data_IF_278566274954
#
_entry.id   IF_278566274954
#
_cell.length_a   1.000
_cell.length_b   1.000
_cell.length_c   1.000
_cell.angle_alpha   90.00
_cell.angle_beta   90.00
_cell.angle_gamma   90.00
#
_symmetry.space_group_name_H-M   'P 1'
#
loop_
_entity.id
_entity.type
_entity.pdbx_description
1 polymer ?
#
# COMPACT_ATOMS: atom_id res chain seq x y z
N UNK A 1 -19.72 -13.51 7.77
CA UNK A 1 -18.48 -13.33 7.90
C UNK A 1 -17.91 -14.51 7.46
N UNK A 2 -16.53 -14.55 6.46
CA UNK A 2 -15.99 -15.16 5.67
C UNK A 2 -14.84 -15.68 6.38
N UNK A 3 -14.76 -17.11 6.52
CA UNK A 3 -13.20 -17.53 7.45
C UNK A 3 -12.28 -17.49 6.64
N UNK A 4 -11.59 -16.71 6.90
CA UNK A 4 -9.83 -16.92 6.34
C UNK A 4 -8.62 -18.36 6.53
N UNK A 5 -8.09 -18.56 6.16
CA UNK A 5 -7.24 -19.97 6.86
C UNK A 5 -5.92 -19.42 6.98
N UNK A 6 -5.62 -19.78 8.27
CA UNK A 6 -4.15 -19.02 8.83
C UNK A 6 -3.21 -19.36 7.62
N UNK A 7 -1.72 -18.75 7.67
CA UNK A 7 -1.25 -19.48 6.56
C UNK A 7 -0.26 -20.60 6.37
N UNK A 8 -0.77 -21.21 7.70
CA UNK A 8 -0.02 -22.45 7.42
C UNK A 8 -0.61 -23.28 6.84
N UNK A 9 -2.49 -23.08 7.22
CA UNK A 9 -3.52 -24.05 6.40
C UNK A 9 -4.05 -23.66 5.21
N UNK A 10 -3.40 -22.40 4.86
CA UNK A 10 -3.39 -22.04 3.41
C UNK A 10 -2.16 -22.66 2.69
N UNK A 11 -1.07 -22.47 3.03
CA UNK A 11 -0.31 -23.82 2.67
C UNK A 11 -0.60 -25.50 2.47
N UNK A 12 -1.35 -25.52 3.55
CA UNK A 12 -1.56 -27.20 3.59
C UNK A 12 -2.52 -27.52 2.24
N UNK A 13 -3.66 -26.42 2.20
CA UNK A 13 -4.50 -26.52 1.14
C UNK A 13 -4.26 -26.34 -0.25
N UNK A 14 -2.95 -25.15 -0.39
CA UNK A 14 -2.81 -24.57 -1.51
C UNK A 14 -1.36 -25.35 -2.05
N UNK A 15 -1.08 -26.25 -2.61
CA UNK A 15 0.49 -26.45 -3.24
C UNK A 15 1.41 -25.00 -3.25
N UNK A 16 2.12 -25.05 -2.37
CA UNK A 16 3.27 -24.01 -2.24
C UNK A 16 4.85 -24.61 -3.05
N UNK A 17 5.15 -23.20 -4.01
CA UNK A 17 6.64 -23.07 -4.16
C UNK A 17 7.29 -22.31 -3.39
N UNK A 18 8.05 -22.35 -2.23
CA UNK A 18 9.25 -20.80 -2.29
C UNK A 18 9.89 -21.05 -3.23
N UNK A 19 10.45 -19.57 -3.30
CA UNK A 19 11.58 -19.12 -3.94
C UNK A 19 12.47 -18.49 -3.12
N UNK A 20 13.95 -18.13 -3.59
CA UNK A 20 14.84 -17.11 -2.96
C UNK A 20 15.72 -16.73 -4.49
N UNK A 21 15.31 -15.50 -4.47
CA UNK A 21 15.79 -14.66 -6.33
C UNK A 21 17.03 -14.08 -6.05
N UNK A 22 18.74 -14.11 -6.41
CA UNK A 22 18.78 -12.33 -6.02
C UNK A 22 18.33 -11.07 -7.03
N UNK A 23 18.14 -10.25 -6.35
CA UNK A 23 18.03 -8.95 -6.87
C UNK A 23 19.05 -8.60 -8.11
N UNK A 24 18.49 -7.65 -9.21
CA UNK A 24 19.52 -7.04 -10.12
C UNK A 24 20.90 -6.82 -9.47
N UNK A 25 21.00 -6.22 -8.47
CA UNK A 25 21.89 -4.91 -8.05
C UNK A 25 22.78 -6.09 -7.15
N UNK A 26 22.87 -7.14 -6.81
CA UNK A 26 23.53 -8.38 -5.86
C UNK A 26 23.28 -8.14 -4.77
N UNK A 27 21.99 -7.62 -3.98
CA UNK A 27 22.72 -6.86 -2.29
C UNK A 27 21.26 -7.40 -2.01
N UNK A 28 20.74 -8.09 -2.12
CA UNK A 28 19.36 -8.71 -1.55
C UNK A 28 19.41 -10.39 -2.20
N UNK A 29 18.73 -10.92 -1.23
CA UNK A 29 17.99 -12.26 -2.14
C UNK A 29 16.87 -11.79 -1.60
N UNK A 30 15.98 -12.09 -2.59
CA UNK A 30 14.55 -11.85 -2.55
C UNK A 30 13.73 -13.26 -2.85
N UNK A 31 12.58 -13.07 -1.36
CA UNK A 31 12.46 -14.65 -0.91
C UNK A 31 10.61 -14.05 -0.97
N UNK A 32 10.07 -15.32 -1.39
CA UNK A 32 9.20 -15.66 -1.56
C UNK A 32 8.03 -16.68 -2.28
N UNK A 33 6.89 -16.81 -2.58
CA UNK A 33 6.29 -18.65 -2.65
C UNK A 33 5.33 -18.23 -3.89
N UNK A 34 4.90 -18.89 -4.36
CA UNK A 34 3.86 -19.12 -5.19
C UNK A 34 2.99 -20.26 -4.96
N UNK A 35 1.53 -19.83 -4.80
CA UNK A 35 0.43 -20.81 -4.41
C UNK A 35 -0.07 -21.25 -5.95
N UNK A 36 -0.26 -22.65 -6.30
CA UNK A 36 -1.41 -23.39 -6.95
C UNK A 36 -2.94 -23.64 -6.45
N UNK A 37 -3.65 -23.23 -7.42
CA UNK A 37 -5.26 -23.53 -6.92
C UNK A 37 -5.18 -25.26 -6.79
N UNK A 38 -4.31 -25.85 -7.38
CA UNK A 38 -4.29 -27.64 -7.17
C UNK A 38 -2.80 -27.60 -7.60
N UNK A 39 -2.31 -29.07 -7.43
CA UNK A 39 -0.96 -29.33 -7.99
C UNK A 39 -0.95 -29.28 -9.44
N UNK A 40 0.01 -28.40 -9.80
CA UNK A 40 -0.42 -28.34 -11.14
C UNK A 40 0.21 -29.48 -12.22
N UNK A 41 -0.81 -29.42 -13.11
CA UNK A 41 -0.79 -30.42 -13.88
C UNK A 41 -1.43 -29.77 -15.53
N UNK A 42 -1.79 -28.19 -15.67
CA UNK A 42 -2.17 -27.46 -16.86
C UNK A 42 -0.61 -25.51 -16.38
N UNK A 43 -1.52 -25.09 -16.84
CA UNK A 43 -0.95 -23.87 -16.93
C UNK A 43 -1.76 -22.86 -16.21
N UNK A 44 -1.61 -22.08 -15.05
CA UNK A 44 -2.45 -20.85 -14.49
C UNK A 44 -2.09 -19.99 -14.67
N UNK A 45 -3.26 -18.84 -15.10
CA UNK A 45 -3.60 -17.22 -14.65
C UNK A 45 -2.43 -17.25 -13.31
N UNK A 46 -1.74 -15.96 -13.08
CA UNK A 46 -1.12 -15.77 -12.12
C UNK A 46 -1.44 -14.21 -11.58
N UNK A 47 -1.82 -13.79 -10.47
CA UNK A 47 -1.91 -12.49 -9.77
C UNK A 47 -0.25 -12.38 -8.75
N UNK A 48 0.19 -11.53 -9.10
CA UNK A 48 1.21 -10.96 -8.13
C UNK A 48 0.82 -9.83 -7.22
N UNK A 49 0.98 -10.08 -6.14
CA UNK A 49 1.06 -9.05 -5.15
C UNK A 49 2.18 -8.14 -4.36
N UNK A 50 1.81 -6.78 -4.44
CA UNK A 50 2.82 -5.73 -4.58
C UNK A 50 2.50 -4.95 -3.99
N UNK A 51 3.13 -5.39 -2.03
CA UNK A 51 2.16 -3.98 -1.16
C UNK A 51 2.87 -2.55 -1.23
N UNK A 52 2.34 -2.29 -0.39
CA UNK A 52 2.56 -0.78 0.00
C UNK A 52 4.23 -0.74 0.96
N UNK A 53 3.92 0.78 0.91
CA UNK A 53 5.46 1.25 1.96
C UNK A 53 5.49 -0.03 3.16
N UNK A 54 6.41 0.07 3.78
CA UNK A 54 7.07 -0.55 4.49
C UNK A 54 8.39 -1.60 4.79
N UNK A 55 7.99 -2.63 5.89
CA UNK A 55 8.61 -3.77 5.86
C UNK A 55 8.02 -4.66 6.08
N UNK A 56 7.14 -5.74 5.08
CA UNK A 56 5.99 -6.25 4.73
C UNK A 56 6.59 -7.66 4.37
N UNK A 57 6.46 -8.67 4.70
CA UNK A 57 6.19 -9.84 4.69
C UNK A 57 5.52 -10.31 3.70
N UNK A 58 5.34 -11.56 2.89
CA UNK A 58 4.59 -11.66 1.76
C UNK A 58 3.35 -12.13 2.16
N UNK A 59 3.13 -11.84 3.58
CA UNK A 59 1.39 -12.02 4.21
C UNK A 59 0.78 -10.50 4.21
N UNK A 60 1.45 -9.75 4.40
CA UNK A 60 1.28 -8.48 4.38
C UNK A 60 0.06 -7.72 5.40
N UNK A 61 0.86 -7.93 6.63
CA UNK A 61 0.12 -7.89 7.97
C UNK A 61 -0.28 -6.51 8.03
N UNK A 62 -1.26 -5.91 8.15
CA UNK A 62 -1.89 -4.49 7.75
C UNK A 62 -2.96 -3.55 8.26
N UNK A 63 -3.50 -4.69 8.89
CA UNK A 63 -5.02 -4.69 9.32
C UNK A 63 -4.69 -4.80 11.36
N UNK A 64 -6.03 -4.22 12.04
CA UNK A 64 -5.50 -4.55 13.64
C UNK A 64 -6.57 -4.85 14.17
N UNK A 65 -7.54 -5.72 13.61
CA UNK A 65 -8.51 -6.10 13.96
C UNK A 65 -8.39 -7.72 14.90
N UNK A 66 -6.99 -8.25 15.51
CA UNK A 66 -7.16 -8.53 15.59
C UNK A 66 -6.72 -10.53 15.04
N UNK A 67 -7.62 -10.66 13.64
CA UNK A 67 -8.02 -11.84 13.21
C UNK A 67 -7.13 -11.66 11.88
N UNK A 68 -7.05 -13.13 11.27
CA UNK A 68 -6.70 -13.76 10.09
C UNK A 68 -6.83 -12.79 9.10
N UNK A 69 -8.17 -12.30 8.90
CA UNK A 69 -8.52 -10.80 7.90
C UNK A 69 -7.61 -9.77 7.82
N UNK A 70 -6.31 -9.24 8.77
CA UNK A 70 -5.40 -8.52 8.95
C UNK A 70 -4.54 -8.73 7.82
N UNK A 71 -3.86 -10.01 7.80
CA UNK A 71 -3.06 -10.80 6.64
C UNK A 71 -3.60 -10.51 4.89
N UNK A 72 -3.70 -9.31 4.57
CA UNK A 72 -4.51 -8.62 3.27
C UNK A 72 -3.86 -9.73 1.99
N UNK A 73 -3.06 -10.16 2.56
CA UNK A 73 -1.95 -10.79 1.04
C UNK A 73 -2.77 -12.13 0.91
N UNK A 74 -2.80 -13.11 2.46
CA UNK A 74 -2.57 -14.41 2.93
C UNK A 74 -4.60 -14.37 2.66
N UNK A 75 -5.14 -13.58 3.00
CA UNK A 75 -6.93 -13.03 2.31
C UNK A 75 -6.91 -13.06 1.15
N UNK A 76 -6.19 -12.31 0.34
CA UNK A 76 -6.79 -12.15 -1.09
C UNK A 76 -5.85 -13.53 -1.93
N UNK A 77 -4.64 -14.04 -1.51
CA UNK A 77 -4.32 -15.64 -2.10
C UNK A 77 -5.62 -16.57 -1.59
N UNK A 78 -6.20 -16.93 -1.16
CA UNK A 78 -7.38 -17.25 -0.69
C UNK A 78 -7.91 -17.47 -1.70
N UNK A 79 -8.47 -16.30 -1.76
CA UNK A 79 -9.69 -15.95 -2.22
C UNK A 79 -9.27 -16.03 -4.33
N UNK A 80 -7.90 -15.73 -4.64
CA UNK A 80 -7.66 -15.78 -5.88
C UNK A 80 -7.33 -17.37 -6.36
N UNK A 81 -6.80 -18.14 -5.19
CA UNK A 81 -6.63 -19.65 -5.43
C UNK A 81 -7.94 -19.85 -5.87
N UNK A 82 -8.88 -20.10 -4.65
CA UNK A 82 -10.42 -20.48 -4.86
C UNK A 82 -10.97 -20.27 -5.88
N UNK A 83 -10.87 -19.15 -6.86
CA UNK A 83 -11.37 -18.63 -8.30
C UNK A 83 -10.50 -19.68 -9.45
N UNK A 84 -9.44 -20.34 -9.19
CA UNK A 84 -8.42 -21.16 -10.28
C UNK A 84 -7.38 -20.07 -10.72
N UNK A 85 -6.70 -19.16 -10.09
CA UNK A 85 -5.80 -18.25 -9.98
C UNK A 85 -4.44 -18.52 -9.44
N UNK A 86 -3.20 -18.64 -10.18
CA UNK A 86 -2.36 -19.06 -8.98
C UNK A 86 -1.57 -17.64 -8.31
N UNK A 87 -0.83 -17.38 -6.99
CA UNK A 87 -1.33 -16.23 -6.70
C UNK A 87 0.71 -16.49 -6.11
N UNK A 88 1.38 -15.25 -6.26
CA UNK A 88 2.56 -14.62 -6.25
C UNK A 88 2.74 -13.81 -5.11
N UNK A 89 3.11 -14.14 -4.00
CA UNK A 89 3.20 -12.98 -2.61
C UNK A 89 5.04 -13.31 -2.30
N UNK A 90 5.52 -12.17 -1.67
CA UNK A 90 7.01 -12.43 -1.60
C UNK A 90 7.26 -11.12 -0.44
N UNK A 91 8.75 -10.95 0.01
CA UNK A 91 9.37 -10.65 1.35
C UNK A 91 9.91 -9.37 0.58
N UNK A 92 9.58 -8.15 0.89
CA UNK A 92 10.31 -6.85 1.09
C UNK A 92 11.66 -7.09 0.82
N UNK A 93 12.49 -6.30 0.17
CA UNK A 93 13.59 -6.36 0.96
C UNK A 93 14.62 -5.85 2.11
N UNK A 94 15.11 -7.28 2.53
CA UNK A 94 16.10 -7.24 3.93
C UNK A 94 15.02 -7.56 5.04
N UNK A 95 13.89 -8.24 4.95
CA UNK A 95 12.58 -9.01 5.66
C UNK A 95 12.73 -10.58 5.42
N UNK A 96 12.85 -10.77 6.56
CA UNK A 96 13.15 -12.39 6.59
C UNK A 96 12.17 -13.39 6.86
N UNK A 97 10.77 -12.69 5.86
CA UNK A 97 9.73 -13.87 5.91
C UNK A 97 9.49 -14.40 7.74
N UNK A 98 7.86 -14.99 8.04
CA UNK A 98 7.25 -15.21 9.10
C UNK A 98 7.05 -14.47 10.39
N UNK A 99 6.58 -13.50 10.05
CA UNK A 99 5.32 -13.06 11.20
C UNK A 99 4.34 -13.91 11.37
N UNK A 100 4.44 -15.00 12.24
CA UNK A 100 3.85 -15.75 12.87
C UNK A 100 2.66 -15.77 13.50
N UNK A 101 1.49 -16.73 13.82
CA UNK A 101 0.35 -16.72 14.53
C UNK A 101 0.19 -16.30 15.58
N UNK A 102 1.36 -16.55 16.33
CA UNK A 102 1.60 -16.61 17.64
C UNK A 102 1.52 -15.03 18.03
N UNK A 103 1.03 -14.09 17.37
CA UNK A 103 1.11 -12.80 17.27
C UNK A 103 -0.22 -12.30 17.47
N UNK A 104 -1.23 -12.82 16.80
CA UNK A 104 -2.82 -12.52 17.10
C UNK A 104 -3.10 -12.46 18.74
N UNK A 105 -2.79 -13.26 19.51
CA UNK A 105 -3.22 -13.45 20.76
C UNK A 105 -3.67 -12.36 21.74
N UNK A 106 -2.79 -11.32 21.15
CA UNK A 106 -2.91 -10.08 21.65
C UNK A 106 -3.42 -8.68 21.06
N UNK A 107 -4.69 -7.66 21.79
CA UNK A 107 -5.07 -6.90 20.79
C UNK A 107 -4.06 -5.63 20.85
N UNK A 108 -2.97 -5.79 21.47
CA UNK A 108 -2.00 -4.90 22.22
C UNK A 108 -0.77 -4.70 21.34
N UNK A 109 -0.63 -5.93 20.02
CA UNK A 109 -0.13 -6.46 19.80
C UNK A 109 0.88 -5.42 18.09
N UNK A 110 -0.48 -5.14 18.17
CA UNK A 110 -0.15 -4.51 16.63
C UNK A 110 0.30 -2.93 16.85
N UNK A 111 0.28 -2.50 18.05
CA UNK A 111 1.31 -1.52 18.29
C UNK A 111 2.09 -1.36 18.76
N UNK A 112 2.55 -2.17 20.05
CA UNK A 112 3.95 -2.23 21.14
C UNK A 112 4.69 -3.17 20.19
N UNK A 113 4.57 -4.26 19.81
CA UNK A 113 5.38 -5.10 19.07
C UNK A 113 5.57 -4.90 18.33
N UNK A 114 4.94 -4.75 17.19
CA UNK A 114 5.13 -4.30 15.75
C UNK A 114 6.65 -3.52 15.38
N UNK A 115 6.79 -2.74 15.94
CA UNK A 115 8.42 -2.54 15.94
C UNK A 115 9.51 -3.56 16.70
N UNK A 116 9.45 -3.77 17.75
CA UNK A 116 9.82 -4.57 18.24
C UNK A 116 10.57 -5.92 18.02
N UNK A 117 9.50 -6.57 16.99
CA UNK A 117 8.88 -8.15 16.46
C UNK A 117 10.08 -7.57 15.06
N UNK A 118 8.97 -6.92 14.26
CA UNK A 118 9.74 -6.75 12.74
C UNK A 118 10.99 -6.10 12.63
N UNK A 119 11.40 -5.83 14.38
CA UNK A 119 13.41 -5.63 14.01
C UNK A 119 14.28 -6.95 14.13
N UNK A 120 13.36 -7.89 15.10
CA UNK A 120 13.62 -9.01 14.70
C UNK A 120 13.83 -10.20 13.57
N UNK A 121 13.24 -9.58 12.58
CA UNK A 121 12.86 -9.96 10.75
C UNK A 121 13.48 -9.28 9.73
N UNK A 122 14.15 -7.95 10.11
CA UNK A 122 14.47 -7.17 9.63
C UNK A 122 16.07 -7.64 8.97
N UNK A 123 16.81 -7.53 8.50
CA UNK A 123 18.43 -7.66 7.82
C UNK A 123 18.35 -5.97 8.06
N UNK A 124 18.98 -5.00 8.69
CA UNK A 124 18.83 -3.67 8.92
C UNK A 124 20.16 -3.22 7.53
N UNK A 125 21.38 -4.40 7.46
CA UNK A 125 22.53 -4.07 6.19
C UNK A 125 21.37 -4.24 5.21
N UNK A 126 20.85 -5.12 4.78
CA UNK A 126 20.30 -5.09 3.14
C UNK A 126 19.01 -4.40 3.12
N UNK A 127 18.26 -3.84 4.37
CA UNK A 127 17.23 -2.98 4.15
C UNK A 127 17.45 -1.51 3.86
N UNK A 128 18.97 -0.91 4.19
CA UNK A 128 19.90 0.36 4.01
C UNK A 128 20.01 -0.01 2.11
N UNK A 129 19.89 -0.72 1.48
CA UNK A 129 20.20 -0.83 -0.26
C UNK A 129 18.75 -0.31 -0.24
N UNK A 130 17.59 -0.42 0.44
CA UNK A 130 16.77 -0.01 -0.67
C UNK A 130 16.47 1.16 -0.84
N UNK A 131 16.19 1.38 -2.24
CA UNK A 131 16.24 2.32 -3.27
C UNK A 131 14.68 2.36 -4.38
N UNK A 132 14.77 3.70 -4.36
CA UNK A 132 12.81 3.41 -5.35
C UNK A 132 13.56 2.91 -6.87
N UNK A 133 14.52 2.63 -6.97
CA UNK A 133 15.39 2.13 -8.36
C UNK A 133 14.99 0.38 -8.30
N UNK A 134 15.91 0.10 -6.77
CA UNK A 134 15.51 -0.82 -6.41
C UNK A 134 14.62 -1.99 -6.00
N UNK A 135 13.42 -1.28 -6.05
CA UNK A 135 11.77 -1.71 -5.12
C UNK A 135 11.50 -2.08 -6.60
N UNK A 136 11.35 -1.02 -7.71
CA UNK A 136 10.81 -1.91 -9.19
C UNK A 136 11.25 -2.81 -9.89
N UNK A 137 13.01 -2.94 -9.78
CA UNK A 137 13.96 -3.72 -10.15
C UNK A 137 13.72 -5.08 -9.29
N UNK A 138 13.53 -4.97 -7.98
CA UNK A 138 13.08 -6.02 -7.48
C UNK A 138 11.75 -7.03 -8.35
N UNK A 139 10.69 -6.27 -8.19
CA UNK A 139 9.20 -6.43 -8.49
C UNK A 139 9.56 -6.91 -10.50
N UNK A 140 10.48 -6.71 -11.19
CA UNK A 140 10.69 -7.21 -12.41
C UNK A 140 11.59 -8.21 -12.16
N UNK A 141 12.66 -8.39 -11.27
CA UNK A 141 12.95 -10.01 -11.44
C UNK A 141 12.23 -11.07 -10.86
N UNK A 142 10.79 -10.65 -9.75
CA UNK A 142 9.71 -11.43 -9.26
C UNK A 142 9.33 -11.63 -10.76
N UNK A 143 8.53 -10.59 -11.48
CA UNK A 143 7.95 -10.76 -12.63
C UNK A 143 9.01 -11.91 -13.63
N UNK A 144 9.75 -11.15 -14.44
CA UNK A 144 10.36 -12.42 -14.77
C UNK A 144 10.92 -13.78 -14.21
N UNK A 145 11.09 -14.10 -12.84
CA UNK A 145 10.83 -15.51 -12.33
C UNK A 145 9.35 -16.18 -13.09
N UNK A 146 8.60 -15.40 -12.91
CA UNK A 146 7.05 -15.75 -13.00
C UNK A 146 6.65 -16.20 -14.00
N UNK A 147 6.86 -15.04 -15.30
CA UNK A 147 6.28 -15.74 -16.37
C UNK A 147 7.68 -16.66 -17.30
N UNK A 148 8.55 -17.03 -16.25
CA UNK A 148 9.13 -18.16 -17.34
C UNK A 148 8.74 -19.80 -16.65
N UNK A 149 7.99 -19.93 -15.56
CA UNK A 149 7.33 -20.80 -14.67
C UNK A 149 6.94 -21.76 -15.92
N UNK A 150 6.91 -22.91 -15.78
CA UNK A 150 6.25 -24.03 -17.08
C UNK A 150 5.00 -23.86 -16.47
N UNK A 151 4.21 -23.58 -15.28
CA UNK A 151 3.26 -23.74 -14.99
C UNK A 151 2.28 -22.77 -15.01
N UNK A 152 2.61 -21.67 -15.52
CA UNK A 152 2.32 -19.52 -15.57
C UNK A 152 2.01 -19.95 -16.83
N UNK A 153 0.84 -19.32 -16.96
CA UNK A 153 -0.04 -18.76 -18.19
C UNK A 153 0.58 -17.16 -18.30
N UNK A 154 2.12 -16.89 -18.98
CA UNK A 154 2.62 -15.92 -19.18
C UNK A 154 1.59 -15.19 -19.76
N UNK A 155 0.45 -15.24 -20.52
CA UNK A 155 -0.34 -14.22 -21.28
C UNK A 155 -1.32 -13.87 -20.26
N UNK A 156 -1.38 -14.19 -19.34
CA UNK A 156 -2.62 -14.06 -18.31
C UNK A 156 -1.88 -13.86 -16.71
N UNK A 157 -1.13 -12.95 -16.92
CA UNK A 157 -0.24 -12.45 -16.01
C UNK A 157 -0.92 -10.94 -15.21
N UNK A 158 -1.41 -10.54 -13.96
CA UNK A 158 -2.08 -9.81 -13.81
C UNK A 158 -0.82 -9.37 -12.14
N UNK A 159 -0.73 -7.94 -12.44
CA UNK A 159 0.16 -7.41 -11.39
C UNK A 159 -0.73 -6.45 -10.70
N UNK A 160 -1.06 -6.90 -9.07
CA UNK A 160 -1.77 -6.33 -8.19
C UNK A 160 -0.96 -5.40 -7.15
N UNK A 161 -1.27 -4.16 -7.19
CA UNK A 161 -0.43 -3.23 -6.06
C UNK A 161 -1.07 -2.37 -5.32
N UNK A 162 -0.81 -2.30 -4.37
CA UNK A 162 -1.25 -1.15 -3.22
C UNK A 162 -0.94 -0.10 -2.61
N UNK A 163 -0.76 0.71 -2.99
CA UNK A 163 -0.31 1.95 -2.38
C UNK A 163 0.91 2.89 -2.73
N UNK A 164 2.40 2.47 -2.48
CA UNK A 164 3.59 2.70 -2.97
C UNK A 164 3.82 1.53 -3.74
N UNK A 165 3.07 -0.16 -4.18
CA UNK A 165 3.15 -1.02 -4.60
C UNK A 165 2.56 -0.53 -6.27
N UNK A 166 1.91 0.75 -6.40
CA UNK A 166 1.30 0.91 -7.57
C UNK A 166 1.91 1.83 -8.30
N UNK A 167 3.10 2.45 -7.78
CA UNK A 167 4.17 3.41 -8.18
C UNK A 167 5.50 2.63 -8.73
N UNK A 168 5.53 1.22 -7.84
CA UNK A 168 6.38 0.37 -8.39
C UNK A 168 6.23 -0.43 -9.46
N UNK A 169 5.16 -0.82 -9.08
CA UNK A 169 4.56 -1.52 -10.80
C UNK A 169 4.61 -0.40 -11.56
N UNK A 170 4.18 1.08 -11.59
CA UNK A 170 4.37 1.76 -12.59
C UNK A 170 5.54 2.28 -13.51
N UNK A 171 6.52 2.17 -11.98
CA UNK A 171 7.89 2.14 -12.78
C UNK A 171 8.40 0.97 -13.21
N UNK A 172 7.93 0.26 -12.95
CA UNK A 172 8.48 -1.18 -13.61
C UNK A 172 7.87 -1.47 -15.39
N UNK A 173 6.87 -0.93 -15.51
CA UNK A 173 6.28 -1.10 -16.57
C UNK A 173 6.93 -0.20 -17.66
N UNK A 174 7.17 1.06 -16.77
CA UNK A 174 7.83 2.43 -17.97
C UNK A 174 8.74 1.98 -18.53
N UNK A 175 9.91 0.97 -17.78
CA UNK A 175 11.12 0.79 -17.51
C UNK A 175 11.63 -0.42 -18.37
N UNK A 176 10.37 -1.30 -18.06
CA UNK A 176 11.23 -2.70 -18.28
C UNK A 176 9.62 -3.38 -19.44
N UNK A 177 10.12 -4.01 -20.38
CA UNK A 177 9.64 -4.81 -21.17
C UNK A 177 8.51 -5.86 -20.35
N UNK A 178 7.14 -5.23 -20.19
CA UNK A 178 6.44 -6.30 -19.24
C UNK A 178 5.22 -6.74 -19.96
N UNK A 179 4.92 -7.59 -20.06
CA UNK A 179 3.53 -7.86 -20.77
C UNK A 179 2.62 -8.56 -19.58
N UNK A 180 1.80 -7.60 -18.77
CA UNK A 180 1.11 -7.91 -18.15
C UNK A 180 -0.06 -7.95 -18.83
N UNK A 181 -1.25 -9.23 -18.60
CA UNK A 181 -2.33 -9.05 -19.33
C UNK A 181 -3.15 -7.78 -18.50
N UNK A 182 -3.28 -7.23 -17.37
CA UNK A 182 -3.45 -6.06 -16.72
C UNK A 182 -2.80 -5.96 -15.35
N UNK A 183 -3.04 -4.41 -14.89
CA UNK A 183 -2.35 -3.95 -13.76
C UNK A 183 -4.07 -3.64 -12.92
N UNK A 184 -3.82 -3.91 -11.68
CA UNK A 184 -5.15 -3.63 -10.64
C UNK A 184 -4.33 -2.89 -9.43
N UNK A 185 -4.67 -1.41 -9.83
CA UNK A 185 -3.88 -0.44 -9.20
C UNK A 185 -5.23 -0.38 -7.38
N UNK A 186 -4.42 -0.74 -6.40
CA UNK A 186 -5.52 -0.15 -5.37
C UNK A 186 -4.59 1.07 -4.50
N UNK A 187 -5.78 2.18 -4.22
CA UNK A 187 -5.35 3.04 -3.90
C UNK A 187 -3.96 3.76 -4.49
N UNK A 188 -4.13 3.80 -5.72
CA UNK A 188 -2.75 4.47 -6.14
C UNK A 188 -2.16 5.69 -6.16
N UNK A 189 -0.98 6.07 -5.85
CA UNK A 189 -0.77 7.58 -6.39
C UNK A 189 -0.80 8.14 -7.84
N UNK A 190 -1.17 8.65 -8.19
CA UNK A 190 -1.66 9.25 -9.30
C UNK A 190 -0.48 10.66 -9.74
N UNK A 191 -0.70 11.71 -8.38
CA UNK A 191 0.08 12.49 -8.45
C UNK A 191 1.68 12.41 -7.31
N UNK A 192 2.13 13.04 -7.74
CA UNK A 192 3.99 13.03 -6.95
C UNK A 192 3.83 12.22 -5.38
N UNK A 193 4.87 11.38 -5.37
CA UNK A 193 5.03 11.26 -4.02
C UNK A 193 5.74 12.43 -2.59
N UNK A 194 5.91 13.61 -3.40
CA UNK A 194 5.85 14.50 -2.93
C UNK A 194 4.54 15.46 -1.85
N UNK A 195 4.18 15.54 -3.32
CA UNK A 195 2.27 15.86 -3.06
C UNK A 195 1.85 15.03 -1.63
N UNK A 196 1.89 13.37 -2.03
CA UNK A 196 1.32 12.56 -1.29
C UNK A 196 1.68 12.76 0.18
N UNK A 197 3.35 13.16 0.45
CA UNK A 197 3.52 13.34 1.87
C UNK A 197 3.74 14.19 2.40
N UNK A 198 3.52 15.67 1.70
CA UNK A 198 2.81 16.68 2.23
C UNK A 198 1.43 16.79 2.57
N UNK A 199 0.59 15.87 1.92
CA UNK A 199 -0.85 15.90 2.09
C UNK A 199 -1.50 15.00 3.88
N UNK A 200 -0.62 13.98 3.70
CA UNK A 200 0.10 13.31 5.26
C UNK A 200 0.12 13.89 6.35
N UNK A 201 1.39 15.05 5.91
CA UNK A 201 2.08 15.87 7.22
C UNK A 201 1.56 17.23 7.57
N UNK A 202 1.08 17.91 6.46
CA UNK A 202 1.02 18.92 6.50
C UNK A 202 -0.82 19.16 6.11
N UNK A 203 -1.65 18.41 5.50
CA UNK A 203 -3.15 18.95 5.14
C UNK A 203 -4.07 17.82 4.94
N UNK A 204 -3.99 16.98 5.62
CA UNK A 204 -4.47 15.78 5.72
C UNK A 204 -5.88 16.13 6.84
N UNK A 205 -5.02 16.43 8.42
CA UNK A 205 -5.67 16.57 9.71
C UNK A 205 -6.37 17.86 9.59
N UNK A 206 -5.91 18.66 8.86
CA UNK A 206 -6.89 20.47 8.61
C UNK A 206 -7.75 19.88 7.64
N UNK A 207 -7.64 19.04 6.89
CA UNK A 207 -8.86 19.29 5.69
C UNK A 207 -9.87 18.53 6.08
N UNK A 208 -9.81 17.30 7.05
CA UNK A 208 -10.76 16.69 7.77
C UNK A 208 -11.54 17.21 8.99
N UNK A 209 -10.65 18.34 9.22
CA UNK A 209 -11.22 19.18 10.46
C UNK A 209 -12.39 20.29 9.83
N UNK A 210 -11.56 20.53 9.10
CA UNK A 210 -12.79 21.79 7.72
C UNK A 210 -13.96 20.84 7.34
N UNK A 211 -13.80 19.55 6.65
CA UNK A 211 -15.00 18.89 6.15
C UNK A 211 -15.75 18.21 7.28
N UNK A 212 -15.59 18.46 8.62
CA UNK A 212 -16.91 18.09 9.34
C UNK A 212 -17.96 19.29 9.37
N UNK A 213 -18.87 18.82 9.82
CA UNK A 213 -20.35 19.78 9.42
C UNK A 213 -20.50 20.76 10.46
N UNK A 214 -20.50 21.81 10.37
CA UNK A 214 -20.73 23.06 11.08
C UNK A 214 -20.79 24.28 10.23
N UNK A 215 -21.70 24.98 11.18
CA UNK A 215 -22.63 26.32 11.14
C UNK A 215 -21.69 27.98 11.09
N UNK A 216 -21.35 28.62 10.34
CA UNK A 216 -20.81 29.87 10.45
C UNK A 216 -18.84 29.60 9.77
N UNK A 217 -18.27 30.65 10.51
CA UNK A 217 -16.74 30.47 10.36
C UNK A 217 -15.59 29.65 11.17
N UNK A 218 -16.32 28.64 12.52
CA UNK A 218 -16.35 27.89 13.79
C UNK A 218 -16.03 27.14 14.01
N UNK A 219 -15.39 25.99 14.08
CA UNK A 219 -15.63 24.49 14.09
C UNK A 219 -15.55 24.29 15.91
N UNK A 220 -16.84 24.18 16.08
CA UNK A 220 -17.12 24.43 17.81
C UNK A 220 -16.61 23.17 18.17
N UNK A 221 -16.28 22.84 19.44
CA UNK A 221 -16.20 21.80 20.57
C UNK A 221 -17.62 21.00 20.21
N UNK A 222 -18.50 21.35 20.38
CA UNK A 222 -19.92 20.51 19.68
C UNK A 222 -20.05 19.82 18.28
N UNK A 223 -19.08 20.51 17.53
CA UNK A 223 -19.53 20.06 16.25
C UNK A 223 -18.32 18.96 15.94
N UNK A 224 -16.90 19.00 16.45
CA UNK A 224 -16.19 18.00 16.24
C UNK A 224 -16.55 16.89 17.18
N UNK A 225 -17.39 17.05 18.65
CA UNK A 225 -18.02 15.99 19.09
C UNK A 225 -19.10 15.48 18.40
N UNK A 226 -19.49 16.33 17.60
CA UNK A 226 -20.62 15.34 16.61
C UNK A 226 -20.58 14.75 15.64
N UNK A 227 -19.23 15.30 14.92
CA UNK A 227 -18.98 14.87 13.50
C UNK A 227 -18.09 14.05 13.52
N UNK A 228 -17.01 14.31 14.01
CA UNK A 228 -15.77 13.50 15.05
C UNK A 228 -15.88 11.90 14.51
N UNK A 229 -17.02 11.43 14.88
CA UNK A 229 -17.02 9.64 14.55
C UNK A 229 -17.66 9.10 13.30
N UNK A 230 -17.91 10.57 12.21
CA UNK A 230 -18.03 10.33 11.16
C UNK A 230 -16.86 10.68 10.21
N UNK A 231 -16.10 11.13 10.53
CA UNK A 231 -14.80 11.79 10.27
C UNK A 231 -13.21 10.70 9.89
N UNK A 232 -12.60 10.44 8.90
CA UNK A 232 -11.49 9.71 8.80
C UNK A 232 -10.67 10.00 10.37
N UNK A 233 -10.62 10.83 10.77
CA UNK A 233 -9.59 11.29 11.51
C UNK A 233 -9.91 10.44 13.33
N UNK A 234 -11.23 9.36 13.08
CA UNK A 234 -11.55 9.00 14.22
C UNK A 234 -10.21 7.44 14.25
N UNK A 235 -10.18 7.33 13.24
CA UNK A 235 -9.07 6.00 12.61
C UNK A 235 -7.77 7.02 13.11
N UNK A 236 -7.23 8.02 12.38
CA UNK A 236 -6.19 8.32 12.93
C UNK A 236 -5.66 9.09 13.98
N UNK A 237 -6.42 9.56 14.78
CA UNK A 237 -5.83 10.00 16.49
C UNK A 237 -7.05 10.18 17.34
N UNK A 238 -6.93 9.92 18.63
CA UNK A 238 -7.92 10.20 19.55
C UNK A 238 -8.51 11.81 19.14
N UNK A 239 -9.62 11.93 19.47
CA UNK A 239 -10.24 12.97 19.47
C UNK A 239 -9.56 14.23 20.42
N UNK A 240 -9.36 13.76 21.64
CA UNK A 240 -8.49 14.42 22.62
C UNK A 240 -7.28 15.35 22.02
N UNK A 241 -6.55 14.84 20.89
CA UNK A 241 -5.51 15.38 20.31
C UNK A 241 -5.93 16.59 19.31
N UNK A 242 -7.61 16.88 19.25
CA UNK A 242 -7.93 17.79 18.29
C UNK A 242 -8.90 19.34 19.00
N UNK A 243 -8.66 18.95 20.34
CA UNK A 243 -9.77 19.63 21.09
C UNK A 243 -9.03 21.04 20.78
N UNK A 244 -9.54 22.06 19.93
CA UNK A 244 -9.40 23.79 20.34
C UNK A 244 -8.65 23.85 21.74
N UNK A 245 -7.68 24.72 21.77
CA UNK A 245 -7.46 25.07 23.15
C UNK A 245 -8.66 26.32 23.18
N UNK A 246 -8.88 27.21 22.64
CA UNK A 246 -10.06 28.00 22.60
C UNK A 246 -11.36 27.66 23.01
N UNK A 247 -12.02 26.46 22.64
CA UNK A 247 -13.28 25.85 22.44
C UNK A 247 -13.84 25.43 21.14
N UNK A 248 -13.21 26.33 20.26
CA UNK A 248 -13.05 26.31 18.78
C UNK A 248 -12.02 26.38 18.17
N UNK A 249 -11.82 26.28 16.56
CA UNK A 249 -10.78 26.29 15.83
C UNK A 249 -11.96 27.38 14.75
N UNK A 250 -11.14 28.63 14.11
CA UNK A 250 -10.95 29.15 12.91
C UNK A 250 -10.34 29.71 12.14
N UNK A 251 -10.25 29.76 11.01
CA UNK A 251 -9.19 29.98 9.89
C UNK A 251 -8.36 30.46 10.32
N UNK A 252 -7.55 31.45 11.30
CA UNK A 252 -6.92 31.88 12.03
C UNK A 252 -5.99 30.33 12.92
N UNK A 253 -6.91 29.83 13.56
CA UNK A 253 -5.54 28.69 13.88
C UNK A 253 -6.11 27.73 12.89
N UNK A 254 -6.45 27.30 11.71
CA UNK A 254 -5.66 26.48 10.76
C UNK A 254 -4.83 26.65 10.01
N UNK A 255 -4.68 28.19 9.83
CA UNK A 255 -3.61 28.56 8.99
C UNK A 255 -1.80 28.95 9.95
N UNK A 256 -2.56 28.90 11.23
CA UNK A 256 -1.37 28.78 12.27
C UNK A 256 -0.36 27.06 12.52
N UNK A 257 -1.83 26.51 12.35
CA UNK A 257 -1.20 24.76 12.55
C UNK A 257 -1.39 24.56 10.83
N UNK A 258 -1.52 25.03 9.94
CA UNK A 258 -0.49 24.97 8.50
C UNK A 258 0.61 25.13 8.30
N UNK A 259 1.02 26.46 9.23
CA UNK A 259 2.80 27.35 9.11
C UNK A 259 3.36 26.40 10.34
N UNK A 260 3.21 25.76 11.21
CA UNK A 260 3.45 24.81 12.19
C UNK A 260 3.98 23.60 11.40
N UNK A 261 3.20 22.92 11.09
CA UNK A 261 3.11 21.59 10.35
C UNK A 261 4.09 22.14 9.03
N UNK A 262 4.04 22.97 8.25
CA UNK A 262 4.86 22.93 7.27
C UNK A 262 6.33 23.22 7.80
N UNK A 263 6.75 24.18 8.65
CA UNK A 263 7.67 24.26 9.63
C UNK A 263 8.41 22.63 9.94
N UNK A 264 7.75 21.81 10.16
CA UNK A 264 8.00 20.77 10.95
C UNK A 264 8.39 19.73 9.45
N UNK A 265 7.32 20.09 8.50
CA UNK A 265 8.03 19.24 7.39
C UNK A 265 9.27 19.48 6.68
N UNK A 266 9.61 21.05 6.63
CA UNK A 266 10.99 21.69 6.04
C UNK A 266 11.85 20.73 7.13
N UNK A 267 11.66 21.25 8.28
CA UNK A 267 13.35 20.73 8.84
C UNK A 267 13.38 19.09 9.13
N UNK A 268 12.20 18.37 8.81
CA UNK A 268 12.27 16.73 8.70
C UNK A 268 13.26 16.58 6.94
N UNK A 269 12.87 17.31 6.14
CA UNK A 269 13.25 17.34 4.60
C UNK A 269 14.84 17.44 5.05
N UNK A 270 15.06 18.73 5.51
CA UNK A 270 16.36 19.39 5.48
C UNK A 270 17.39 18.50 5.69
N UNK A 271 16.98 17.51 7.02
CA UNK A 271 17.54 16.61 7.69
C UNK A 271 17.92 15.47 7.32
N UNK A 272 16.69 15.06 6.27
CA UNK A 272 17.04 13.41 5.30
C UNK A 272 17.90 14.05 4.26
N UNK A 273 17.39 15.42 3.97
CA UNK A 273 18.76 15.51 2.78
C UNK A 273 20.31 15.75 3.00
N UNK A 274 20.39 16.26 4.41
CA UNK A 274 21.78 16.28 4.88
C UNK A 274 22.62 15.36 4.72
N UNK A 275 21.67 14.02 5.43
CA UNK A 275 22.60 12.65 4.98
C UNK A 275 23.15 12.08 3.80
N UNK A 276 23.98 11.27 3.70
CA UNK A 276 24.50 10.39 2.51
C UNK A 276 23.12 9.87 2.75
N UNK A 277 23.09 8.94 1.26
CA UNK A 277 22.49 7.78 0.90
C UNK A 277 22.65 6.61 0.99
N UNK A 278 23.90 6.26 1.93
CA UNK A 278 24.29 5.13 2.25
C UNK A 278 24.59 5.09 3.86
N UNK A 279 24.28 5.54 4.44
CA UNK A 279 24.02 6.21 5.77
C UNK A 279 23.03 5.49 6.34
N UNK A 280 23.52 4.50 7.65
CA UNK A 280 22.56 3.82 8.44
C UNK A 280 21.30 4.99 8.67
N UNK A 281 19.97 4.44 8.28
CA UNK A 281 18.88 4.75 9.31
C UNK A 281 18.77 4.47 10.70
N UNK A 282 18.63 5.19 11.17
CA UNK A 282 18.08 5.13 12.62
C UNK A 282 17.49 3.84 13.23
N UNK A 283 17.55 3.11 14.02
CA UNK A 283 17.16 2.23 14.80
C UNK A 283 15.91 2.70 15.10
N UNK A 284 15.98 3.31 16.30
CA UNK A 284 15.11 4.26 16.71
C UNK A 284 14.07 5.57 16.29
N UNK A 285 14.34 5.17 14.83
CA UNK A 285 13.35 6.40 14.05
C UNK A 285 11.91 6.16 14.38
N UNK A 286 11.07 7.06 14.65
CA UNK A 286 9.49 6.99 14.63
C UNK A 286 8.65 6.76 13.39
N UNK A 287 9.58 6.19 12.19
CA UNK A 287 9.06 6.11 10.90
C UNK A 287 9.30 4.80 10.44
N UNK A 288 9.06 4.15 9.41
CA UNK A 288 9.20 2.78 8.63
C UNK A 288 10.67 2.82 8.30
N UNK A 289 11.44 1.56 8.44
CA UNK A 289 12.75 1.78 8.61
C UNK A 289 13.14 1.70 7.02
N UNK A 290 13.89 2.14 6.46
CA UNK A 290 13.96 2.39 4.77
C UNK A 290 15.71 2.99 4.52
N UNK A 291 15.23 3.88 3.80
CA UNK A 291 17.23 4.22 3.90
C UNK A 291 16.47 5.69 3.23
N UNK A 292 18.28 6.40 3.15
CA UNK A 292 17.77 7.72 3.28
C UNK A 292 17.39 8.42 2.02
N UNK A 293 18.19 7.56 0.50
CA UNK A 293 17.68 7.55 -0.58
C UNK A 293 15.99 7.18 -0.29
N UNK A 294 15.50 6.48 -0.12
CA UNK A 294 14.10 6.36 -0.07
C UNK A 294 13.28 7.57 0.46
N UNK A 295 13.82 7.94 1.77
CA UNK A 295 13.04 9.58 2.42
C UNK A 295 13.49 10.42 1.21
N UNK A 296 14.54 11.08 0.50
CA UNK A 296 14.79 11.23 0.02
C UNK A 296 13.61 11.85 -1.64
N UNK A 297 13.65 10.82 -1.90
CA UNK A 297 12.30 10.49 -3.08
C UNK A 297 10.83 11.14 -2.67
N UNK A 298 10.30 10.93 -1.84
CA UNK A 298 9.52 11.19 -0.78
C UNK A 298 9.34 12.88 -0.22
N UNK A 299 10.82 13.07 -0.02
CA UNK A 299 10.96 14.47 -0.01
C UNK A 299 10.73 15.34 -1.27
N UNK A 300 11.24 15.04 -2.36
CA UNK A 300 11.80 15.53 -3.61
C UNK A 300 11.06 15.26 -4.80
N UNK A 301 10.55 14.12 -4.64
CA UNK A 301 9.90 14.05 -6.64
C UNK A 301 8.59 14.36 -5.96
N UNK A 302 8.43 15.51 -7.18
CA UNK A 302 7.38 16.23 -7.73
C UNK A 302 6.79 15.69 -9.20
N UNK A 303 7.70 14.70 -9.80
CA UNK A 303 6.54 14.28 -10.79
C UNK A 303 5.57 13.69 -10.42
N UNK A 304 4.46 13.51 -11.74
CA UNK A 304 3.44 12.62 -11.55
C UNK A 304 3.53 11.43 -11.75
N UNK A 305 3.15 10.41 -10.68
CA UNK A 305 3.15 8.67 -10.92
C UNK A 305 2.77 7.94 -12.17
N UNK A 306 1.57 8.64 -12.51
CA UNK A 306 0.57 8.15 -13.36
C UNK A 306 1.28 8.39 -15.04
N UNK A 307 2.16 9.13 -15.01
CA UNK A 307 3.16 9.52 -16.11
C UNK A 307 3.81 8.23 -16.72
N UNK A 308 4.09 7.42 -15.47
CA UNK A 308 4.76 6.13 -15.96
C UNK A 308 3.77 5.23 -16.55
N UNK A 309 2.72 5.65 -16.34
CA UNK A 309 1.46 4.15 -17.32
C UNK A 309 1.15 4.99 -18.50
N UNK A 310 1.78 6.12 -18.77
CA UNK A 310 1.03 6.83 -20.38
C UNK A 310 1.74 6.19 -21.37
N UNK A 311 2.68 4.88 -21.16
CA UNK A 311 3.11 3.95 -22.51
C UNK A 311 2.37 2.72 -22.06
N UNK A 312 1.68 2.38 -21.12
CA UNK A 312 1.81 1.31 -20.63
C UNK A 312 0.28 0.09 -21.48
N UNK A 313 0.92 -0.49 -22.53
CA UNK A 313 -0.38 -1.51 -22.98
C UNK A 313 -1.02 -2.28 -22.35
N UNK A 314 -1.16 -2.64 -21.58
CA UNK A 314 -2.17 -3.42 -20.40
C UNK A 314 -3.27 -2.53 -19.67
N UNK A 315 -4.46 -2.98 -19.74
CA UNK A 315 -4.86 -2.40 -19.40
C UNK A 315 -5.03 -2.20 -17.65
N UNK A 316 -5.51 -1.16 -17.42
CA UNK A 316 -5.71 -0.44 -15.68
C UNK A 316 -6.33 0.07 -15.18
N UNK A 317 -6.67 -1.22 -13.99
CA UNK A 317 -8.14 -0.87 -13.26
C UNK A 317 -7.32 -0.69 -11.87
N UNK A 318 -8.01 0.73 -11.33
CA UNK A 318 -7.97 1.44 -10.25
C UNK A 318 -8.90 1.58 -9.22
N UNK A 319 -8.67 1.64 -8.17
CA UNK A 319 -9.81 1.56 -6.61
C UNK A 319 -9.10 2.06 -6.18
N UNK A 320 -10.06 3.42 -5.27
CA UNK A 320 -10.19 4.45 -4.63
C UNK A 320 -10.79 4.09 -3.14
N UNK A 321 -10.56 3.93 -2.07
CA UNK A 321 -11.52 4.05 -0.96
C UNK A 321 -11.37 5.34 -0.71
N UNK A 322 -12.27 6.27 -0.79
CA UNK A 322 -13.02 7.67 -0.47
C UNK A 322 -12.99 7.93 0.88
N UNK A 323 -12.52 6.78 2.00
CA UNK A 323 -12.14 7.55 3.22
C UNK A 323 -10.85 7.08 3.79
N UNK A 324 -9.81 7.01 2.02
CA UNK A 324 -8.49 7.06 2.80
C UNK A 324 -7.55 8.42 3.22
N UNK A 325 -7.16 7.80 3.92
CA UNK A 325 -6.12 8.56 4.98
C UNK A 325 -4.76 8.72 4.68
N UNK A 326 -4.34 8.32 3.89
CA UNK A 326 -3.02 8.26 3.18
C UNK A 326 -3.11 8.91 2.23
N UNK A 327 -4.21 9.02 1.29
CA UNK A 327 -4.05 9.69 -0.02
C UNK A 327 -5.61 10.37 -0.03
N UNK A 328 -5.47 11.88 -0.45
CA UNK A 328 -6.74 12.48 -0.85
C UNK A 328 -7.52 11.53 -2.12
N UNK A 329 -7.99 10.71 -1.74
CA UNK A 329 -8.94 9.85 -2.92
C UNK A 329 -9.38 10.71 -3.55
N UNK A 330 -10.26 11.79 -3.23
CA UNK A 330 -11.07 12.89 -4.80
C UNK A 330 -10.56 13.38 -5.19
N UNK A 331 -8.97 13.99 -4.24
CA UNK A 331 -8.16 14.91 -5.34
C UNK A 331 -7.87 14.07 -6.46
N UNK A 332 -6.97 12.93 -6.28
CA UNK A 332 -6.39 12.05 -7.31
C UNK A 332 -7.42 11.71 -8.51
N UNK A 333 -8.78 11.25 -7.65
CA UNK A 333 -9.80 10.96 -8.89
C UNK A 333 -10.07 12.44 -9.68
N UNK A 334 -10.13 13.11 -9.01
CA UNK A 334 -10.60 14.69 -9.96
C UNK A 334 -9.52 15.12 -10.97
N UNK A 335 -8.38 14.86 -10.31
CA UNK A 335 -6.90 15.28 -11.05
C UNK A 335 -6.94 14.63 -12.29
N UNK A 336 -7.14 13.10 -12.01
CA UNK A 336 -7.22 12.42 -13.43
C UNK A 336 -8.49 12.41 -14.05
N UNK A 337 -9.65 12.84 -14.03
CA UNK A 337 -10.67 13.43 -14.72
C UNK A 337 -10.41 14.29 -15.74
N UNK A 338 -9.64 15.03 -15.28
CA UNK A 338 -8.98 16.02 -16.10
C UNK A 338 -8.00 15.73 -17.03
N UNK A 339 -7.24 14.37 -16.98
CA UNK A 339 -6.28 14.13 -17.80
C UNK A 339 -6.76 12.62 -18.04
N UNK A 340 -7.55 12.58 -18.50
CA UNK A 340 -7.81 10.99 -18.71
C UNK A 340 -8.24 10.79 -20.09
N UNK A 341 -8.53 11.60 -20.80
CA UNK A 341 -8.23 11.52 -22.81
C UNK A 341 -6.53 11.07 -22.93
N UNK A 342 -5.58 11.44 -21.87
CA UNK A 342 -4.35 11.00 -21.64
C UNK A 342 -3.97 9.48 -21.67
N UNK A 343 -4.97 8.57 -21.20
CA UNK A 343 -4.51 7.50 -20.51
C UNK A 343 -6.38 6.70 -20.77
N UNK A 344 -6.13 6.52 -21.91
CA UNK A 344 -7.91 5.97 -22.23
C UNK A 344 -7.61 4.33 -21.52
N UNK A 345 -6.61 3.85 -21.46
CA UNK A 345 -6.69 2.42 -21.25
C UNK A 345 -6.61 2.27 -19.35
N UNK A 346 -7.19 3.28 -18.42
CA UNK A 346 -7.37 3.36 -17.14
C UNK A 346 -8.62 3.73 -16.86
N UNK A 347 -8.99 2.50 -16.58
CA UNK A 347 -10.04 2.86 -15.39
C UNK A 347 -10.22 2.95 -14.04
N UNK A 348 -11.44 3.97 -13.40
CA UNK A 348 -11.04 3.86 -11.86
C UNK A 348 -13.10 3.76 -11.51
N UNK A 349 -12.33 3.14 -10.43
CA UNK A 349 -13.66 2.92 -9.32
C UNK A 349 -13.48 3.73 -8.21
N UNK A 350 -14.64 4.53 -7.61
CA UNK A 350 -14.77 5.00 -6.44
C UNK A 350 -15.32 4.68 -5.50
N UNK A 351 -14.74 3.91 -4.06
CA UNK A 351 -15.60 3.42 -3.51
C UNK A 351 -15.75 4.05 -2.04
N UNK A 352 -17.18 4.10 -1.73
CA UNK A 352 -17.81 5.27 -0.69
C UNK A 352 -17.08 4.89 0.36
N UNK A 353 -17.56 3.79 1.00
CA UNK A 353 -17.72 3.73 2.60
C UNK A 353 -16.13 3.15 2.91
N UNK A 354 -15.22 2.99 2.20
CA UNK A 354 -13.57 1.88 2.60
C UNK A 354 -12.61 2.53 2.61
N UNK A 355 -11.54 2.99 3.35
CA UNK A 355 -10.55 3.55 3.66
C UNK A 355 -8.96 2.88 2.66
N UNK A 356 -7.91 3.22 2.64
CA UNK A 356 -6.93 2.85 2.58
C UNK A 356 -6.76 1.29 1.94
N UNK A 357 -6.94 0.89 2.43
CA UNK A 357 -6.31 -1.00 2.22
C UNK A 357 -7.84 -1.69 1.71
N UNK A 358 -8.82 -0.82 1.10
CA UNK A 358 -10.51 -0.94 0.91
C UNK A 358 -11.14 -1.88 2.06
N UNK A 359 -10.52 -1.32 3.35
CA UNK A 359 -10.98 -1.78 4.74
C UNK A 359 -12.05 -0.44 5.19
N UNK A 360 -13.01 -1.41 6.23
CA UNK A 360 -13.70 -0.15 6.85
C UNK A 360 -12.58 1.05 7.51
N UNK A 361 -11.87 0.93 7.79
CA UNK A 361 -10.66 1.92 8.35
C UNK A 361 -10.17 2.90 7.39
N UNK A 362 -10.00 3.90 7.75
CA UNK A 362 -9.54 5.20 6.87
C UNK A 362 -7.99 4.78 6.59
N UNK A 363 -6.86 4.68 7.51
CA UNK A 363 -5.78 4.00 7.45
C UNK A 363 -5.37 2.76 7.51
N UNK A 364 -6.06 1.79 8.35
CA UNK A 364 -5.47 0.06 8.24
C UNK A 364 -6.34 -0.49 8.50
N UNK A 365 -6.93 -1.65 8.46
CA UNK A 365 -7.41 -2.62 8.60
C UNK A 365 -7.50 -3.45 7.60
N UNK A 366 -8.78 -4.86 7.79
CA UNK A 366 -8.88 -5.88 6.92
C UNK A 366 -9.31 -5.28 5.88
N UNK A 367 -9.14 -5.54 4.65
CA UNK A 367 -10.32 -5.77 3.34
C UNK A 367 -11.07 -6.09 3.82
N UNK A 368 -12.48 -5.49 3.10
CA UNK A 368 -14.03 -6.08 3.60
C UNK A 368 -14.01 -7.01 2.36
N UNK A 369 -14.55 -7.65 2.56
CA UNK A 369 -15.12 -8.64 1.83
C UNK A 369 -15.71 -9.21 0.42
N UNK A 370 -16.52 -7.76 0.76
CA UNK A 370 -16.81 -6.71 -1.11
C UNK A 370 -15.99 -6.37 -1.72
N UNK A 371 -15.34 -6.15 -1.53
CA UNK A 371 -13.53 -5.69 -1.59
C UNK A 371 -13.10 -6.28 -2.13
N UNK A 372 -12.58 -7.48 -1.13
CA UNK A 372 -11.83 -8.60 -2.15
C UNK A 372 -12.93 -9.58 -2.98
N UNK A 373 -14.19 -9.65 -2.74
CA UNK A 373 -14.50 -10.08 -4.34
C UNK A 373 -14.67 -9.48 -5.03
N UNK A 374 -15.09 -8.02 -5.34
CA UNK A 374 -14.41 -6.93 -6.48
C UNK A 374 -13.38 -7.27 -7.31
N UNK A 375 -12.39 -7.26 -6.21
CA UNK A 375 -10.81 -7.95 -6.83
C UNK A 375 -10.61 -8.95 -7.73
N UNK A 376 -11.24 -10.25 -6.73
CA UNK A 376 -11.45 -11.71 -7.49
C UNK A 376 -11.74 -11.73 -8.86
N UNK A 377 -13.36 -11.23 -8.87
CA UNK A 377 -14.11 -11.10 -9.73
C UNK A 377 -13.33 -9.95 -11.04
N UNK A 378 -12.95 -8.98 -10.75
CA UNK A 378 -12.03 -8.45 -11.41
C UNK A 378 -11.02 -8.93 -12.66
N UNK A 379 -10.23 -9.80 -11.56
CA UNK A 379 -9.33 -10.44 -12.06
C UNK A 379 -9.82 -11.81 -12.84
N UNK A 380 -10.68 -12.89 -12.73
CA UNK A 380 -11.36 -13.24 -13.36
C UNK A 380 -11.54 -13.36 -14.58
N UNK A 381 -12.32 -11.98 -14.51
CA UNK A 381 -13.30 -11.63 -15.52
C UNK A 381 -11.86 -11.14 -16.58
N UNK A 382 -10.81 -10.39 -16.32
CA UNK A 382 -9.64 -10.05 -17.25
C UNK A 382 -9.11 -11.68 -18.05
N UNK A 383 -8.69 -12.33 -16.93
CA UNK A 383 -7.71 -13.90 -17.64
C UNK A 383 -9.03 -14.51 -18.51
N UNK A 384 -10.33 -14.76 -18.40
CA UNK A 384 -11.39 -15.12 -19.17
C UNK A 384 -11.90 -14.14 -20.68
N UNK A 385 -11.59 -12.84 -20.38
CA UNK A 385 -12.16 -12.46 -21.54
C UNK A 385 -10.94 -12.68 -22.82
N UNK A 386 -11.68 -13.00 -23.87
CA UNK A 386 -11.35 -13.55 -25.10
C UNK A 386 -10.43 -12.26 -25.98
#
# INVERSE_FOLDING_TARGET
>A
VKTYLENDELNEKYPVYPFALRSQDGNATLTGQINYPETPAGVYPLVMLAPGSGMHDRHYLIGDSGTQADFVFSCLAQDFLAAGLAVLRFDCRGVKGNLRDNTLDSPEYLFNRELAYRQMFIDAAVRQTVTPQSQYEDLYTLYRYASELPHIDRHNLILLGHSEGTINIGRMVARYPVAAKALMLVSPVFSSMKHVLEWQLIHRTIAWLKAIPHTGDRLTLEDLKNGFGRSPLAFLQPISSLLPYKGYWDEADFDSMTARLQASFDTQRDMVLSHDDREPWPADAPFTQSSYAWWKQWYQNDQPEIEHLARCQSRVVCYFGMMDTQLNAAAEAAWFEGVKHRFPHIDITLLPDVGHTLGLHGLLGPMTESCAELLVRTAHDIVTAR
#
